data_IF_180542391169
#
_entry.id   IF_180542391169
#
_cell.length_a   1.000
_cell.length_b   1.000
_cell.length_c   1.000
_cell.angle_alpha   90.00
_cell.angle_beta   90.00
_cell.angle_gamma   90.00
#
_symmetry.space_group_name_H-M   'P 1'
#
loop_
_entity.id
_entity.type
_entity.pdbx_description
1 polymer ?
#
# COMPACT_ATOMS: atom_id res chain seq x y z
N UNK A 1 -42.44 -14.89 -19.03
CA UNK A 1 -41.47 -15.99 -19.31
C UNK A 1 -40.83 -16.98 -18.41
N UNK A 2 -41.04 -17.83 -17.88
CA UNK A 2 -40.16 -18.37 -16.66
C UNK A 2 -39.38 -19.11 -17.64
N UNK A 3 -38.14 -18.83 -17.53
CA UNK A 3 -36.99 -19.49 -18.05
C UNK A 3 -37.00 -21.20 -17.20
N UNK A 4 -36.74 -22.27 -17.83
CA UNK A 4 -36.60 -23.70 -17.38
C UNK A 4 -35.37 -23.66 -17.37
N UNK A 5 -35.10 -25.13 -16.02
CA UNK A 5 -33.34 -25.36 -15.91
C UNK A 5 -32.21 -25.66 -17.11
N UNK A 6 -33.17 -26.19 -17.91
CA UNK A 6 -32.30 -26.76 -19.33
C UNK A 6 -32.18 -25.43 -20.79
N UNK A 7 -32.72 -24.63 -20.04
CA UNK A 7 -32.71 -23.43 -21.53
C UNK A 7 -31.07 -22.90 -21.62
N UNK A 8 -30.79 -22.53 -22.33
CA UNK A 8 -29.42 -22.01 -22.60
C UNK A 8 -29.64 -20.19 -23.29
N UNK A 9 -28.84 -19.44 -22.53
CA UNK A 9 -29.12 -18.10 -22.81
C UNK A 9 -27.38 -18.07 -22.94
N UNK A 10 -27.39 -17.28 -24.46
CA UNK A 10 -26.19 -16.72 -24.96
C UNK A 10 -25.48 -15.49 -24.11
N UNK A 11 -25.02 -15.33 -23.77
CA UNK A 11 -23.20 -14.45 -23.32
C UNK A 11 -22.66 -14.66 -24.25
N UNK A 12 -22.58 -12.84 -24.66
CA UNK A 12 -21.54 -12.52 -25.39
C UNK A 12 -20.12 -11.76 -24.75
N UNK A 13 -19.22 -11.92 -25.02
CA UNK A 13 -17.85 -11.32 -24.73
C UNK A 13 -17.62 -10.40 -25.46
N UNK A 14 -17.64 -8.95 -25.39
CA UNK A 14 -17.31 -8.34 -26.46
C UNK A 14 -15.45 -7.70 -27.09
N UNK A 15 -14.77 -7.88 -26.05
CA UNK A 15 -13.16 -7.89 -26.05
C UNK A 15 -12.27 -8.72 -26.08
N UNK A 16 -11.36 -9.04 -26.57
CA UNK A 16 -10.20 -10.22 -25.93
C UNK A 16 -10.10 -11.40 -27.68
N UNK A 17 -8.62 -12.56 -27.34
CA UNK A 17 -8.47 -13.13 -28.57
C UNK A 17 -9.24 -14.37 -28.52
N UNK A 18 -10.13 -14.70 -27.90
CA UNK A 18 -11.42 -14.99 -27.50
C UNK A 18 -12.95 -15.16 -27.57
N UNK A 19 -13.15 -13.74 -28.32
CA UNK A 19 -14.15 -13.05 -28.11
C UNK A 19 -15.26 -13.84 -29.24
N UNK A 20 -16.18 -13.99 -28.60
CA UNK A 20 -17.40 -15.17 -29.08
C UNK A 20 -19.04 -15.41 -28.12
N UNK A 21 -19.83 -15.88 -28.65
CA UNK A 21 -21.11 -15.88 -27.77
C UNK A 21 -21.19 -17.28 -27.57
N UNK A 22 -20.93 -17.51 -26.12
CA UNK A 22 -21.12 -18.87 -25.70
C UNK A 22 -22.57 -19.20 -24.80
N UNK A 23 -23.07 -20.48 -24.80
CA UNK A 23 -24.07 -21.04 -24.01
C UNK A 23 -24.24 -21.33 -22.94
N UNK A 24 -24.84 -20.77 -22.00
CA UNK A 24 -24.50 -21.63 -20.87
C UNK A 24 -26.57 -21.89 -20.26
N UNK A 25 -26.47 -23.16 -19.59
CA UNK A 25 -27.66 -23.73 -19.06
C UNK A 25 -28.26 -22.49 -18.10
N UNK A 26 -29.41 -21.96 -18.12
CA UNK A 26 -30.07 -20.99 -17.30
C UNK A 26 -30.00 -21.21 -15.98
N UNK A 27 -29.74 -22.91 -15.67
CA UNK A 27 -29.35 -22.96 -13.86
C UNK A 27 -28.46 -22.54 -13.64
N UNK A 28 -27.04 -22.83 -14.44
CA UNK A 28 -25.71 -22.25 -14.29
C UNK A 28 -25.52 -20.87 -14.05
N UNK A 29 -26.49 -20.17 -15.12
CA UNK A 29 -26.55 -18.54 -15.06
C UNK A 29 -27.31 -17.79 -13.49
N UNK A 30 -28.26 -18.71 -13.68
CA UNK A 30 -29.42 -18.20 -12.26
C UNK A 30 -28.64 -18.57 -10.95
N UNK A 31 -27.40 -19.58 -10.44
CA UNK A 31 -26.43 -19.68 -9.63
C UNK A 31 -25.53 -18.51 -9.94
N UNK A 32 -25.09 -18.05 -11.07
CA UNK A 32 -24.05 -16.83 -10.93
C UNK A 32 -24.98 -16.14 -10.59
N UNK A 33 -26.41 -15.87 -11.20
CA UNK A 33 -26.93 -14.07 -10.96
C UNK A 33 -27.48 -14.27 -9.39
N UNK A 34 -27.59 -14.97 -8.53
CA UNK A 34 -28.19 -15.33 -7.15
C UNK A 34 -26.89 -16.08 -6.65
N UNK A 35 -25.89 -16.57 -6.88
CA UNK A 35 -25.17 -16.40 -5.79
C UNK A 35 -24.64 -15.26 -5.27
N UNK A 36 -24.46 -15.03 -4.16
CA UNK A 36 -24.47 -13.40 -3.28
C UNK A 36 -22.83 -13.06 -4.24
N UNK A 37 -22.80 -12.00 -4.25
CA UNK A 37 -21.49 -11.51 -4.67
C UNK A 37 -20.75 -12.51 -4.56
N UNK A 38 -19.63 -13.22 -5.02
CA UNK A 38 -18.58 -13.70 -4.32
C UNK A 38 -17.78 -13.02 -3.50
N UNK A 39 -18.15 -12.97 -2.83
CA UNK A 39 -17.77 -11.97 -1.29
C UNK A 39 -16.58 -12.88 -0.72
N UNK A 40 -15.99 -13.90 -1.66
CA UNK A 40 -14.97 -14.37 -1.58
C UNK A 40 -13.71 -14.71 -2.16
N UNK A 41 -13.53 -14.10 -3.42
CA UNK A 41 -12.17 -14.05 -3.85
C UNK A 41 -11.23 -12.92 -4.15
N UNK A 42 -11.68 -11.71 -3.66
CA UNK A 42 -11.20 -10.50 -3.15
C UNK A 42 -10.07 -10.81 -2.31
N UNK A 43 -8.83 -10.32 -2.82
CA UNK A 43 -7.03 -10.98 -1.68
C UNK A 43 -7.04 -12.44 -2.35
N UNK A 44 -7.64 -12.91 -2.27
CA UNK A 44 -7.78 -14.58 -2.74
C UNK A 44 -6.95 -15.10 -4.04
N UNK A 45 -7.90 -14.39 -4.56
CA UNK A 45 -7.25 -14.76 -6.67
C UNK A 45 -6.66 -13.56 -7.24
N UNK A 46 -5.70 -13.95 -7.73
CA UNK A 46 -4.67 -12.65 -8.37
C UNK A 46 -4.61 -12.76 -9.91
N UNK A 47 -4.32 -11.58 -10.00
CA UNK A 47 -4.08 -11.77 -12.11
C UNK A 47 -2.88 -10.60 -11.78
N UNK A 48 -2.13 -10.68 -12.56
CA UNK A 48 -0.98 -9.59 -13.47
C UNK A 48 -1.37 -8.58 -14.45
N UNK A 49 -1.45 -7.62 -14.69
CA UNK A 49 -1.42 -6.65 -15.29
C UNK A 49 -0.59 -5.65 -15.92
N UNK A 50 -0.27 -5.14 -17.08
CA UNK A 50 0.40 -4.59 -18.12
C UNK A 50 0.72 -3.67 -17.14
N UNK A 51 1.93 -3.18 -16.36
CA UNK A 51 2.38 -1.62 -16.23
C UNK A 51 2.59 -0.66 -17.27
N UNK A 52 2.19 0.55 -17.31
CA UNK A 52 2.78 1.68 -18.48
C UNK A 52 4.10 1.86 -18.42
N UNK A 53 5.26 1.02 -17.63
CA UNK A 53 6.64 0.79 -18.30
C UNK A 53 7.36 -0.13 -17.27
N UNK A 54 8.50 -0.77 -17.61
CA UNK A 54 8.95 -1.64 -16.37
C UNK A 54 10.18 -0.81 -15.63
N UNK A 55 9.51 -0.03 -14.83
CA UNK A 55 10.07 1.09 -13.76
C UNK A 55 10.46 -0.12 -12.50
N UNK A 56 10.49 0.57 -12.12
CA UNK A 56 10.84 -0.32 -9.87
C UNK A 56 9.62 0.72 -9.34
N UNK A 57 8.38 0.46 -9.47
CA UNK A 57 7.19 0.67 -8.87
C UNK A 57 7.54 0.43 -7.52
N UNK A 58 7.26 1.57 -6.52
CA UNK A 58 7.94 1.46 -5.05
C UNK A 58 6.34 1.53 -4.19
N UNK A 59 5.53 2.41 -4.52
CA UNK A 59 4.52 2.67 -4.34
C UNK A 59 2.92 2.73 -5.02
N UNK A 60 1.45 2.37 -4.54
CA UNK A 60 0.54 2.46 -4.93
C UNK A 60 -0.27 3.11 -4.26
N UNK A 61 -1.18 3.88 -4.62
CA UNK A 61 -2.35 4.31 -3.21
C UNK A 61 -3.71 4.21 -4.63
N UNK A 62 -4.82 4.70 -3.40
CA UNK A 62 -6.19 5.41 -4.59
C UNK A 62 -6.82 6.05 -3.97
N UNK A 63 -7.16 7.08 -4.73
CA UNK A 63 -7.69 8.49 -4.27
C UNK A 63 -9.33 8.19 -4.74
N UNK A 64 -10.24 8.10 -3.78
CA UNK A 64 -11.99 7.61 -3.82
C UNK A 64 -12.36 9.09 -4.48
N UNK A 65 -12.29 10.32 -4.44
CA UNK A 65 -12.81 11.37 -5.03
C UNK A 65 -12.36 11.48 -6.46
N UNK A 66 -11.12 10.75 -6.80
CA UNK A 66 -11.09 11.14 -8.62
C UNK A 66 -10.95 9.77 -8.90
N UNK A 67 -11.16 8.68 -8.31
CA UNK A 67 -11.69 7.24 -8.41
C UNK A 67 -10.52 6.58 -9.67
N UNK A 68 -8.83 7.27 -8.75
CA UNK A 68 -7.64 7.07 -9.44
C UNK A 68 -6.86 6.41 -8.84
N UNK A 69 -6.13 5.55 -9.54
CA UNK A 69 -5.33 4.85 -8.68
C UNK A 69 -4.15 6.02 -9.26
N UNK A 70 -2.74 5.99 -8.54
CA UNK A 70 -1.03 6.45 -8.52
C UNK A 70 0.01 5.74 -7.94
N UNK A 71 0.69 5.19 -8.85
CA UNK A 71 1.99 4.36 -8.54
C UNK A 71 3.02 5.65 -8.78
N UNK A 72 4.21 5.42 -8.05
CA UNK A 72 5.01 6.06 -7.87
C UNK A 72 6.26 5.45 -8.06
N UNK A 73 7.33 5.50 -8.80
CA UNK A 73 8.80 4.80 -9.25
C UNK A 73 9.90 5.17 -9.16
N UNK A 74 11.17 4.65 -8.07
CA UNK A 74 12.56 4.93 -8.46
C UNK A 74 13.26 4.90 -9.70
N UNK A 75 12.91 4.43 -10.70
CA UNK A 75 13.90 4.72 -11.86
C UNK A 75 12.65 4.71 -13.15
N UNK A 76 13.35 4.84 -14.16
CA UNK A 76 13.06 5.23 -14.88
C UNK A 76 12.98 6.95 -15.97
N UNK A 77 12.51 7.33 -17.02
CA UNK A 77 13.18 8.50 -17.28
C UNK A 77 12.07 9.52 -17.85
N UNK A 78 11.58 10.65 -17.01
CA UNK A 78 10.68 11.26 -17.10
C UNK A 78 8.96 10.81 -17.02
N UNK A 79 8.96 9.56 -16.80
CA UNK A 79 7.98 8.37 -16.63
C UNK A 79 7.73 8.15 -15.25
N UNK A 80 7.76 8.44 -14.55
CA UNK A 80 8.42 7.62 -12.84
C UNK A 80 6.86 7.82 -11.83
N UNK A 81 5.78 8.36 -12.60
CA UNK A 81 4.53 8.14 -12.23
C UNK A 81 3.82 7.50 -13.39
N UNK A 82 2.75 6.16 -12.56
CA UNK A 82 1.70 6.02 -13.48
C UNK A 82 0.68 6.32 -13.02
N UNK A 83 -0.84 6.06 -13.78
CA UNK A 83 -2.08 6.05 -13.62
C UNK A 83 -3.24 5.62 -13.45
N UNK A 84 -4.11 4.82 -13.08
CA UNK A 84 -5.15 3.95 -13.29
C UNK A 84 -6.90 4.08 -13.09
N UNK A 85 -7.62 3.91 -13.82
CA UNK A 85 -8.92 4.77 -13.56
C UNK A 85 -9.56 2.99 -13.51
N UNK A 86 -9.21 2.03 -13.61
CA UNK A 86 -9.34 0.35 -13.74
C UNK A 86 -8.42 -0.31 -12.90
N UNK A 87 -7.28 -0.12 -12.52
CA UNK A 87 -6.35 -1.35 -12.02
C UNK A 87 -5.81 -1.66 -12.77
N UNK A 88 -6.44 -1.68 -14.46
CA UNK A 88 -5.72 -2.85 -15.17
C UNK A 88 -5.30 -2.12 -16.11
N UNK A 89 -5.45 -0.30 -16.78
CA UNK A 89 -4.64 0.18 -18.11
C UNK A 89 -4.32 1.38 -17.03
N UNK A 90 -2.98 0.85 -17.28
CA UNK A 90 -1.95 2.46 -16.80
C UNK A 90 -1.37 3.25 -17.72
N UNK A 91 -1.22 4.06 -17.69
CA UNK A 91 -0.75 5.66 -18.16
C UNK A 91 0.52 6.46 -17.51
N UNK A 92 1.31 6.40 -18.31
CA UNK A 92 2.58 6.88 -18.02
C UNK A 92 2.44 8.53 -17.81
N UNK A 93 2.65 9.21 -16.62
CA UNK A 93 2.62 10.35 -16.69
C UNK A 93 3.90 11.40 -16.58
N UNK A 94 4.10 12.13 -16.89
CA UNK A 94 5.60 13.16 -17.08
C UNK A 94 6.05 13.46 -15.67
N UNK A 95 7.17 13.37 -15.04
CA UNK A 95 7.47 14.23 -13.87
C UNK A 95 9.11 13.84 -13.84
N UNK A 96 9.40 14.89 -12.48
CA UNK A 96 10.81 14.89 -12.04
C UNK A 96 11.60 13.54 -12.02
N UNK A 97 12.76 12.88 -12.02
CA UNK A 97 13.50 11.71 -12.28
C UNK A 97 14.36 11.83 -10.79
N UNK A 98 13.28 11.85 -9.94
CA UNK A 98 14.19 11.55 -8.81
C UNK A 98 13.21 10.07 -7.81
N UNK A 99 13.94 9.24 -7.51
CA UNK A 99 13.70 8.25 -7.03
C UNK A 99 12.41 8.25 -5.53
N UNK A 100 11.65 8.33 -6.22
CA UNK A 100 9.99 8.48 -5.84
C UNK A 100 9.32 6.93 -5.07
N UNK A 101 9.29 7.24 -3.43
CA UNK A 101 9.44 5.59 -2.73
C UNK A 101 8.27 5.33 -1.70
N UNK A 102 7.21 6.71 -1.46
CA UNK A 102 6.01 6.30 -1.15
C UNK A 102 5.34 7.69 -1.78
N UNK A 103 3.73 7.46 -1.33
CA UNK A 103 2.77 7.94 -1.83
C UNK A 103 1.62 7.68 -1.23
N UNK A 104 0.60 8.83 -0.91
CA UNK A 104 -0.24 9.19 0.00
C UNK A 104 -1.60 10.03 -0.96
N UNK A 105 -2.62 9.53 -0.42
CA UNK A 105 -3.80 10.58 -0.62
C UNK A 105 -4.11 11.65 0.89
N UNK A 106 -4.44 12.95 0.47
CA UNK A 106 -4.86 13.58 1.27
C UNK A 106 -6.02 14.17 0.89
N UNK A 107 -7.25 14.17 1.62
CA UNK A 107 -8.30 13.74 0.50
C UNK A 107 -9.15 15.33 1.12
N UNK A 108 -8.78 16.19 2.82
CA UNK A 108 -9.34 17.50 2.90
C UNK A 108 -8.43 17.95 2.11
N UNK A 109 -7.15 18.01 1.53
CA UNK A 109 -6.27 18.87 0.59
C UNK A 109 -6.95 18.81 -0.71
N UNK A 110 -7.19 17.32 -0.90
CA UNK A 110 -7.33 17.04 -2.68
C UNK A 110 -5.81 16.91 -3.49
N UNK A 111 -5.09 15.90 -2.23
CA UNK A 111 -3.74 16.07 -3.03
C UNK A 111 -3.03 14.93 -2.83
N UNK A 112 -2.47 14.26 -4.15
CA UNK A 112 -1.73 13.59 -4.08
C UNK A 112 0.08 13.89 -3.50
N UNK A 113 0.13 13.39 -2.42
CA UNK A 113 1.77 13.88 -2.29
C UNK A 113 2.36 12.49 -1.79
N UNK A 114 3.82 12.74 -2.91
CA UNK A 114 4.79 11.55 -3.03
C UNK A 114 5.83 12.21 -2.38
N UNK A 115 6.95 11.40 -1.90
CA UNK A 115 8.20 11.32 -1.21
C UNK A 115 9.17 10.82 -1.89
N UNK A 116 10.50 11.04 -2.03
CA UNK A 116 12.03 10.78 -2.34
C UNK A 116 13.00 10.75 -1.63
N UNK A 117 13.84 9.64 -1.29
CA UNK A 117 15.14 9.42 -1.25
C UNK A 117 16.05 10.45 -1.55
N UNK A 118 15.68 11.12 -3.09
CA UNK A 118 16.75 11.19 -3.64
C UNK A 118 16.29 12.21 -4.29
N UNK A 119 17.32 13.67 -5.02
CA UNK A 119 17.00 14.77 -5.37
C UNK A 119 17.52 16.05 -4.25
N UNK A 120 17.84 17.10 -4.55
CA UNK A 120 18.45 18.53 -3.97
C UNK A 120 17.71 19.21 -3.62
N UNK A 121 17.31 19.26 -2.57
CA UNK A 121 15.99 20.36 -1.94
C UNK A 121 14.64 20.31 -2.48
N UNK A 122 13.96 19.26 -3.19
CA UNK A 122 12.66 19.16 -3.16
C UNK A 122 12.70 17.89 -3.81
N UNK A 123 12.64 17.08 -2.09
CA UNK A 123 12.27 15.70 -1.83
C UNK A 123 10.66 14.93 -2.19
N UNK A 124 9.76 15.91 -2.54
CA UNK A 124 8.59 15.91 -2.46
C UNK A 124 8.11 16.45 -3.60
N UNK A 125 6.42 15.70 -4.67
CA UNK A 125 6.23 16.46 -5.16
C UNK A 125 4.69 16.24 -4.72
N UNK A 126 3.37 17.30 -5.27
CA UNK A 126 1.78 17.21 -5.06
C UNK A 126 1.21 17.09 -6.30
N UNK A 127 0.37 16.43 -6.49
CA UNK A 127 -0.88 16.43 -7.66
C UNK A 127 -2.62 16.53 -6.61
N UNK A 128 -3.02 17.33 -7.91
CA UNK A 128 -4.64 17.60 -7.40
C UNK A 128 -5.55 16.43 -8.61
N UNK A 129 -4.46 16.09 -9.31
CA UNK A 129 -4.92 15.07 -10.31
C UNK A 129 -4.55 13.63 -10.95
N UNK A 130 -3.38 13.43 -10.10
CA UNK A 130 -2.68 12.20 -10.59
C UNK A 130 -2.00 12.90 -12.02
N UNK A 131 -2.12 13.52 -12.97
CA UNK A 131 -1.59 13.67 -13.98
C UNK A 131 -0.20 14.90 -14.27
N UNK A 132 -0.64 15.96 -13.31
CA UNK A 132 0.38 17.13 -13.27
C UNK A 132 0.92 16.85 -11.44
N UNK A 133 2.29 17.45 -11.81
CA UNK A 133 2.55 16.62 -10.83
C UNK A 133 3.70 17.85 -10.28
N UNK A 134 3.62 18.76 -9.16
CA UNK A 134 4.94 19.50 -8.97
C UNK A 134 5.96 19.51 -7.92
N UNK A 135 7.05 19.80 -7.88
CA UNK A 135 8.16 19.70 -7.17
C UNK A 135 8.30 20.39 -5.93
N UNK A 136 8.03 20.25 -4.39
CA UNK A 136 7.69 21.08 -3.35
C UNK A 136 9.50 21.02 -3.14
N UNK A 137 9.77 22.20 -2.36
CA UNK A 137 10.74 22.41 -1.18
C UNK A 137 10.95 21.52 -0.57
N UNK A 138 11.81 20.79 0.35
CA UNK A 138 12.24 20.43 1.65
C UNK A 138 12.94 20.95 2.58
N UNK A 139 13.12 21.01 3.51
CA UNK A 139 13.48 21.61 4.57
C UNK A 139 15.02 20.76 4.59
N UNK A 140 15.39 19.68 4.32
CA UNK A 140 16.61 18.41 4.15
C UNK A 140 16.18 17.61 3.01
N UNK A 141 17.64 17.39 2.99
CA UNK A 141 17.69 16.29 1.97
C UNK A 141 18.07 14.99 2.56
N UNK A 142 17.13 14.56 3.60
CA UNK A 142 16.73 12.82 4.20
C UNK A 142 16.29 11.86 3.05
N UNK A 143 16.73 10.79 3.14
CA UNK A 143 15.95 9.76 2.30
C UNK A 143 14.42 9.72 2.97
N UNK A 144 13.79 9.92 2.36
CA UNK A 144 12.32 9.80 2.81
C UNK A 144 11.99 8.55 2.63
N UNK A 145 11.18 7.86 3.54
CA UNK A 145 11.21 6.69 3.38
C UNK A 145 9.03 6.44 2.84
N UNK A 146 8.23 6.86 3.98
CA UNK A 146 6.89 6.89 4.34
C UNK A 146 6.58 8.22 4.55
N UNK A 147 5.27 8.55 3.77
CA UNK A 147 4.28 9.65 4.24
C UNK A 147 2.94 9.10 4.94
N UNK A 148 2.27 9.86 5.57
CA UNK A 148 0.47 9.55 5.69
C UNK A 148 0.07 10.65 5.85
N UNK A 149 -1.16 11.23 5.70
CA UNK A 149 -2.08 11.93 6.06
C UNK A 149 -2.78 11.61 7.81
N UNK A 150 -2.95 12.45 8.62
CA UNK A 150 -4.29 12.65 9.78
C UNK A 150 -5.41 13.46 9.55
N UNK A 151 -6.22 13.32 8.70
CA UNK A 151 -7.54 14.40 8.92
C UNK A 151 -8.02 15.26 9.86
N UNK A 152 -8.21 14.62 10.71
CA UNK A 152 -8.24 14.84 12.30
C UNK A 152 -7.43 16.08 13.08
N UNK A 153 -6.02 16.19 12.34
CA UNK A 153 -5.06 17.09 12.65
C UNK A 153 -4.69 17.92 11.73
N UNK A 154 -4.93 17.70 10.32
CA UNK A 154 -4.82 18.18 9.05
C UNK A 154 -3.36 18.12 8.94
N UNK A 155 -2.82 17.25 8.95
CA UNK A 155 -1.40 17.06 9.40
C UNK A 155 -1.09 15.48 8.02
N UNK A 156 0.40 16.44 7.21
CA UNK A 156 0.81 15.17 6.59
C UNK A 156 2.24 15.28 7.68
N UNK A 157 2.55 13.89 7.54
CA UNK A 157 3.48 13.46 8.04
C UNK A 157 4.61 12.27 7.38
N UNK A 158 5.51 12.65 7.40
CA UNK A 158 6.62 11.95 6.57
C UNK A 158 7.61 11.74 7.06
N UNK A 159 8.42 10.29 7.55
CA UNK A 159 9.73 10.00 8.19
C UNK A 159 10.68 9.22 7.14
N UNK A 160 11.92 9.59 7.70
CA UNK A 160 13.35 9.08 7.08
C UNK A 160 14.21 8.08 7.29
N UNK A 161 14.83 7.38 6.74
CA UNK A 161 15.84 6.25 6.94
C UNK A 161 16.89 7.23 7.33
N UNK A 162 17.19 8.09 6.65
CA UNK A 162 18.58 9.00 7.35
C UNK A 162 18.78 9.98 7.79
N UNK A 163 19.68 10.72 8.22
CA UNK A 163 19.64 12.15 8.51
C UNK A 163 19.99 12.28 9.93
N UNK A 164 20.64 13.43 10.29
CA UNK A 164 20.69 13.42 11.95
C UNK A 164 19.85 14.65 12.77
N UNK A 165 18.85 14.40 13.30
CA UNK A 165 17.77 14.81 14.92
C UNK A 165 16.90 15.46 13.77
N UNK A 166 16.83 14.91 12.52
CA UNK A 166 15.47 15.78 11.69
C UNK A 166 15.33 14.33 10.51
N UNK A 167 14.81 13.90 10.82
CA UNK A 167 13.96 12.02 10.43
C UNK A 167 12.62 12.40 10.59
N UNK A 168 12.29 13.26 10.78
CA UNK A 168 10.55 13.87 10.46
C UNK A 168 10.32 14.84 9.89
N UNK A 169 9.43 15.03 9.02
CA UNK A 169 9.13 16.55 8.51
C UNK A 169 7.23 16.24 8.52
N UNK A 170 6.73 17.51 8.76
CA UNK A 170 5.47 17.79 8.31
C UNK A 170 4.99 18.81 7.80
N UNK A 171 3.77 18.49 7.21
CA UNK A 171 3.41 19.82 6.67
C UNK A 171 1.65 19.84 6.93
N UNK A 172 1.18 20.54 6.94
CA UNK A 172 -0.46 21.09 6.65
C UNK A 172 -1.19 21.41 5.19
N UNK A 173 0.25 21.59 3.90
CA UNK A 173 -0.96 22.05 2.59
C UNK A 173 0.06 21.13 1.94
N UNK A 174 0.73 20.38 2.26
CA UNK A 174 1.85 19.77 1.13
C UNK A 174 2.64 20.63 0.27
N UNK A 175 2.80 21.47 0.24
CA UNK A 175 3.24 22.99 0.19
C UNK A 175 5.00 22.92 1.14
N UNK A 176 4.58 23.87 2.12
CA UNK A 176 5.73 24.22 2.80
C UNK A 176 5.50 22.95 4.04
N UNK A 177 7.17 22.40 4.57
CA UNK A 177 7.66 21.56 5.07
C UNK A 177 8.22 22.03 6.05
N UNK A 178 8.14 21.18 7.38
CA UNK A 178 9.25 21.83 8.82
C UNK A 178 9.96 20.31 8.85
N UNK A 179 10.99 20.07 9.17
CA UNK A 179 11.37 19.27 9.97
C UNK A 179 11.76 19.27 11.26
N UNK A 180 11.79 18.19 11.79
CA UNK A 180 11.34 17.86 13.08
C UNK A 180 12.56 16.69 13.32
N UNK A 181 13.15 16.09 14.94
CA UNK A 181 12.97 15.25 15.38
C UNK A 181 12.77 14.38 15.49
N UNK A 182 13.41 12.25 15.03
CA UNK A 182 12.85 11.40 15.40
C UNK A 182 12.68 11.20 17.00
N UNK A 183 12.20 10.38 17.71
CA UNK A 183 12.38 9.66 19.10
C UNK A 183 14.18 9.32 18.92
N UNK A 184 14.21 9.34 17.81
CA UNK A 184 15.95 8.38 18.03
C UNK A 184 16.33 8.45 16.55
N UNK A 185 17.88 8.51 16.10
CA UNK A 185 18.39 8.19 14.67
C UNK A 185 18.22 7.21 14.21
N UNK A 186 16.97 6.66 13.88
CA UNK A 186 17.02 4.85 13.33
C UNK A 186 16.43 5.05 11.64
N UNK A 187 16.69 3.75 10.84
CA UNK A 187 16.09 3.92 9.68
C UNK A 187 14.38 3.62 9.98
N UNK A 188 14.11 4.85 10.01
CA UNK A 188 12.47 4.63 9.73
C UNK A 188 11.83 4.33 8.46
N UNK A 189 11.13 3.61 8.45
CA UNK A 189 10.29 2.53 7.10
C UNK A 189 9.35 2.72 6.42
N UNK A 190 8.22 2.94 7.88
CA UNK A 190 6.58 3.08 7.62
C UNK A 190 6.26 4.00 8.56
N UNK A 191 4.92 4.55 8.65
CA UNK A 191 4.43 5.54 9.38
C UNK A 191 2.97 5.20 9.04
N UNK A 192 1.94 5.35 10.25
CA UNK A 192 0.39 5.37 9.69
C UNK A 192 0.00 6.59 10.63
N UNK A 193 -1.20 6.89 10.32
CA UNK A 193 -2.32 7.59 11.60
C UNK A 193 -3.12 6.42 12.03
N UNK A 194 -3.36 6.36 13.61
CA UNK A 194 -4.77 5.36 14.42
C UNK A 194 -5.62 6.40 14.10
N UNK A 195 -6.79 7.16 13.84
CA UNK A 195 -7.68 8.30 14.49
C UNK A 195 -8.31 7.93 15.38
N UNK A 196 -8.66 6.14 15.73
CA UNK A 196 -9.42 5.89 17.39
C UNK A 196 -8.19 5.91 18.79
N UNK A 197 -7.16 5.85 17.88
CA UNK A 197 -5.81 5.82 19.37
C UNK A 197 -5.10 7.21 19.40
N UNK A 198 -5.60 8.58 18.20
CA UNK A 198 -5.32 9.79 18.30
C UNK A 198 -3.56 9.60 18.35
N UNK A 199 -3.22 8.54 17.28
CA UNK A 199 -1.45 8.14 17.14
C UNK A 199 -1.11 7.83 15.88
N UNK A 200 -0.08 8.95 15.72
CA UNK A 200 0.80 8.41 14.52
C UNK A 200 1.75 7.64 15.11
N UNK A 201 1.85 6.42 14.53
CA UNK A 201 2.61 5.26 14.77
C UNK A 201 3.76 5.08 13.67
N UNK A 202 5.03 4.90 13.94
CA UNK A 202 6.09 4.55 12.57
C UNK A 202 7.29 3.63 13.44
N UNK A 203 7.42 2.69 12.23
CA UNK A 203 8.39 1.81 12.51
C UNK A 203 9.66 1.70 12.00
N UNK A 204 10.61 0.86 12.71
CA UNK A 204 12.55 0.94 12.02
C UNK A 204 12.45 -0.42 11.71
N UNK A 205 13.51 -0.30 10.69
CA UNK A 205 14.18 -1.57 10.52
C UNK A 205 15.83 -1.39 10.97
N UNK A 206 16.32 -0.74 12.04
CA UNK A 206 17.36 -0.78 12.76
C UNK A 206 16.53 -0.39 14.02
N UNK A 207 18.17 -0.95 14.85
CA UNK A 207 17.95 -0.27 16.50
C UNK A 207 17.88 -1.46 17.01
N UNK A 208 18.37 -1.36 18.68
CA UNK A 208 18.03 -2.71 19.32
C UNK A 208 16.24 -3.29 19.23
N UNK A 209 15.81 -2.96 20.47
CA UNK A 209 14.57 -3.46 20.54
C UNK A 209 13.56 -2.57 20.66
N UNK A 210 14.19 -1.25 20.65
CA UNK A 210 13.04 -0.10 20.66
C UNK A 210 12.95 0.12 18.66
N UNK A 211 12.01 -0.51 18.31
CA UNK A 211 12.08 -0.33 17.11
C UNK A 211 10.55 0.54 16.49
N UNK A 212 9.68 0.73 17.24
CA UNK A 212 8.46 1.53 17.55
C UNK A 212 9.10 2.77 18.23
N UNK A 213 8.48 3.99 17.26
CA UNK A 213 8.18 5.51 17.81
C UNK A 213 6.51 5.95 17.53
N UNK A 214 6.10 6.53 18.33
CA UNK A 214 4.42 7.21 18.55
C UNK A 214 4.77 8.87 18.80
N UNK A 215 3.64 9.21 18.33
CA UNK A 215 3.40 10.55 18.32
C UNK A 215 1.99 11.24 18.14
N UNK A 216 1.23 11.96 19.09
CA UNK A 216 -0.11 12.40 19.56
C UNK A 216 -0.18 13.89 18.43
N UNK A 217 1.12 14.34 18.08
CA UNK A 217 1.30 16.12 17.15
C UNK A 217 2.22 15.44 15.90
N UNK A 218 2.86 14.16 15.99
CA UNK A 218 3.53 14.61 14.58
C UNK A 218 4.57 14.98 14.52
N UNK A 219 5.02 15.85 16.00
CA UNK A 219 6.33 16.46 16.48
C UNK A 219 6.95 16.14 17.47
N UNK A 220 6.56 15.50 18.53
CA UNK A 220 6.99 15.39 19.74
C UNK A 220 6.70 13.46 19.56
N UNK A 221 7.99 12.65 19.83
CA UNK A 221 7.76 11.23 19.10
C UNK A 221 8.22 10.79 20.54
N UNK A 222 8.13 9.63 20.91
CA UNK A 222 8.13 8.61 22.06
C UNK A 222 8.36 7.51 21.33
N UNK A 223 9.86 7.06 21.87
CA UNK A 223 10.12 5.50 21.31
C UNK A 223 9.66 4.34 22.60
N UNK A 224 9.32 3.02 21.51
CA UNK A 224 8.49 2.41 21.89
C UNK A 224 9.17 0.90 22.18
N UNK A 225 8.99 0.10 22.36
CA UNK A 225 9.80 -1.34 22.42
C UNK A 225 8.93 -2.47 21.13
N UNK A 226 9.90 -2.59 20.49
CA UNK A 226 8.60 -3.62 19.27
C UNK A 226 8.86 -5.31 19.87
N UNK A 227 7.69 -5.64 19.23
CA UNK A 227 7.53 -7.28 19.90
C UNK A 227 8.87 -8.27 19.31
N UNK A 228 9.80 -7.68 18.73
CA UNK A 228 10.71 -8.40 18.27
C UNK A 228 12.22 -7.42 17.55
N UNK A 229 13.06 -7.84 17.63
CA UNK A 229 14.14 -6.99 17.25
C UNK A 229 14.43 -7.05 15.59
N UNK A 230 12.68 -7.30 14.93
CA UNK A 230 13.01 -7.52 13.39
C UNK A 230 13.18 -6.51 12.50
N UNK A 231 13.74 -6.24 11.33
CA UNK A 231 13.56 -5.53 10.38
C UNK A 231 12.18 -4.93 9.93
N UNK A 232 11.33 -4.13 11.03
CA UNK A 232 9.92 -4.06 10.61
C UNK A 232 9.88 -2.33 9.36
N UNK A 233 9.11 -3.03 8.47
CA UNK A 233 9.59 -2.09 7.31
C UNK A 233 8.07 -1.78 7.04
N UNK A 234 6.57 -1.97 7.58
CA UNK A 234 5.22 -1.62 7.15
C UNK A 234 4.50 -1.24 8.19
N UNK A 235 3.55 -0.42 8.37
CA UNK A 235 2.47 -0.89 9.40
C UNK A 235 0.93 -0.03 8.73
N UNK A 236 -0.02 -1.18 9.33
CA UNK A 236 -1.43 0.02 8.98
C UNK A 236 -2.26 -0.26 10.30
N UNK A 237 -3.10 0.61 10.26
CA UNK A 237 -4.45 0.92 11.04
C UNK A 237 -5.26 -0.40 10.80
N UNK A 238 -5.75 -1.22 11.09
CA UNK A 238 -6.83 -1.68 10.90
C UNK A 238 -8.28 -1.34 11.93
N UNK A 239 -8.98 -0.41 11.61
CA UNK A 239 -9.86 0.34 12.41
C UNK A 239 -11.23 -0.55 12.85
N UNK A 240 -11.51 -1.38 12.17
CA UNK A 240 -12.44 -2.02 12.59
C UNK A 240 -12.20 -3.24 13.78
N UNK A 241 -10.95 -3.69 13.35
CA UNK A 241 -10.25 -4.80 14.21
C UNK A 241 -9.43 -4.04 15.60
N UNK A 242 -9.86 -2.77 15.49
CA UNK A 242 -8.97 -1.72 16.72
C UNK A 242 -7.53 -2.07 16.92
N UNK A 243 -6.60 -2.44 15.70
CA UNK A 243 -5.52 -3.03 15.63
C UNK A 243 -4.33 -2.65 14.86
N UNK A 244 -3.54 -1.91 14.84
CA UNK A 244 -1.99 -1.61 14.34
C UNK A 244 -1.57 -3.14 14.30
N UNK A 245 -1.03 -3.23 13.19
CA UNK A 245 -0.35 -4.46 12.27
C UNK A 245 0.96 -4.08 11.62
N UNK A 246 2.06 -4.43 12.12
CA UNK A 246 3.12 -3.89 11.13
C UNK A 246 4.01 -5.32 10.89
N UNK A 247 4.44 -5.27 9.54
CA UNK A 247 5.60 -6.44 9.08
C UNK A 247 6.90 -6.29 9.18
N UNK A 248 7.87 -7.19 9.06
CA UNK A 248 9.10 -7.03 8.84
C UNK A 248 9.67 -8.03 7.72
N UNK A 249 10.69 -7.85 6.81
CA UNK A 249 11.52 -8.01 6.21
C UNK A 249 12.64 -9.73 6.82
N UNK A 250 12.69 -9.52 8.45
CA UNK A 250 13.36 -9.92 8.71
C UNK A 250 13.05 -11.11 9.96
N UNK A 251 13.24 -12.23 10.47
CA UNK A 251 12.81 -12.74 11.44
C UNK A 251 12.45 -14.42 11.12
N UNK A 252 12.71 -14.91 12.03
CA UNK A 252 11.88 -16.57 11.61
C UNK A 252 10.76 -17.01 12.70
N UNK A 253 9.36 -17.29 11.61
CA UNK A 253 8.33 -17.93 12.16
C UNK A 253 7.38 -16.34 12.81
N UNK A 254 8.00 -15.06 13.25
CA UNK A 254 7.67 -13.78 13.82
C UNK A 254 7.62 -12.89 12.86
N UNK A 255 7.12 -12.91 11.85
CA UNK A 255 7.38 -11.50 10.99
C UNK A 255 6.37 -10.12 11.17
N UNK A 256 5.03 -10.64 11.93
CA UNK A 256 4.06 -9.64 12.21
C UNK A 256 4.28 -9.23 13.14
N UNK A 257 4.01 -8.57 13.84
CA UNK A 257 4.08 -8.13 15.48
C UNK A 257 2.29 -7.05 15.18
N UNK A 258 1.80 -6.95 16.52
CA UNK A 258 0.45 -6.36 16.24
C UNK A 258 0.07 -5.52 18.05
N UNK A 259 -0.46 -4.45 17.48
CA UNK A 259 -1.09 -3.16 19.15
C UNK A 259 -2.05 -3.05 18.88
N UNK A 260 -3.03 -2.96 19.94
CA UNK A 260 -4.21 -1.96 20.38
C UNK A 260 -3.82 -1.01 20.72
N UNK A 261 -2.25 -0.75 21.25
CA UNK A 261 -2.76 0.77 21.94
C UNK A 261 -2.04 1.78 21.33
N UNK A 262 -0.63 1.18 20.76
CA UNK A 262 0.54 1.82 19.49
C UNK A 262 1.90 1.48 20.61
N UNK A 263 1.54 1.16 22.13
CA UNK A 263 2.59 0.76 22.91
C UNK A 263 3.04 -0.57 23.31
N UNK A 264 2.35 -1.46 23.65
CA UNK A 264 2.55 -2.96 23.39
C UNK A 264 2.18 -3.37 22.49
N UNK A 265 3.22 -4.50 21.97
CA UNK A 265 3.50 -4.90 20.59
C UNK A 265 3.32 -6.64 20.79
N UNK A 266 2.90 -7.45 20.49
CA UNK A 266 3.07 -8.87 20.72
C UNK A 266 3.36 -9.21 18.99
N UNK A 267 4.28 -9.83 18.98
CA UNK A 267 4.80 -10.91 18.32
C UNK A 267 3.68 -12.08 17.43
N UNK A 268 3.53 -12.27 16.33
CA UNK A 268 2.20 -13.18 15.67
C UNK A 268 2.97 -13.73 14.28
N UNK A 269 2.54 -15.13 14.39
CA UNK A 269 3.18 -16.23 13.12
C UNK A 269 3.15 -15.64 11.51
N UNK A 270 3.99 -15.49 11.27
CA UNK A 270 3.96 -14.99 9.85
C UNK A 270 3.05 -16.18 9.07
N UNK A 271 2.75 -16.15 8.03
CA UNK A 271 2.46 -17.33 6.86
C UNK A 271 3.41 -18.24 6.47
N UNK A 272 4.58 -17.45 6.01
CA UNK A 272 5.96 -17.71 5.74
C UNK A 272 7.09 -16.61 5.86
N UNK A 273 8.06 -16.86 5.92
CA UNK A 273 9.65 -16.30 6.16
C UNK A 273 10.33 -15.76 4.63
N UNK A 274 9.53 -15.27 4.36
CA UNK A 274 9.49 -13.81 3.03
C UNK A 274 9.86 -12.55 3.48
N UNK A 275 10.64 -11.99 2.74
CA UNK A 275 10.55 -10.33 3.01
C UNK A 275 9.42 -10.00 2.53
N UNK A 276 8.66 -9.76 3.86
CA UNK A 276 7.14 -8.96 3.24
C UNK A 276 7.50 -7.42 3.50
N UNK A 277 6.69 -6.79 2.82
CA UNK A 277 6.90 -5.11 2.63
C UNK A 277 5.92 -4.18 2.80
N UNK A 278 4.77 -4.36 2.46
CA UNK A 278 3.86 -3.48 2.76
C UNK A 278 2.59 -4.18 3.04
N UNK A 279 1.35 -3.83 3.82
CA UNK A 279 0.08 -4.09 3.28
C UNK A 279 -1.32 -3.26 3.31
N UNK A 280 -2.02 -3.80 3.54
CA UNK A 280 -3.48 -2.96 3.99
C UNK A 280 -4.86 -3.43 4.09
N UNK A 281 -5.01 -2.41 4.64
CA UNK A 281 -6.74 -3.18 5.23
C UNK A 281 -7.73 -2.46 4.23
N UNK A 282 -8.83 -4.04 4.07
CA UNK A 282 -10.11 -3.44 3.55
C UNK A 282 -11.11 -3.89 4.42
N UNK A 283 -11.97 -2.29 4.52
CA UNK A 283 -12.90 -2.46 5.76
C UNK A 283 -14.23 -3.45 5.09
N UNK A 284 -14.09 -2.88 3.88
CA UNK A 284 -15.33 -3.61 3.33
C UNK A 284 -15.29 -5.29 2.72
N UNK A 285 -14.47 -5.83 3.22
CA UNK A 285 -13.84 -7.28 2.96
C UNK A 285 -13.35 -7.64 3.80
N UNK A 286 -13.35 -6.99 5.18
CA UNK A 286 -12.81 -6.97 6.74
C UNK A 286 -11.69 -8.08 6.71
N UNK A 287 -10.67 -7.85 5.64
CA UNK A 287 -9.39 -7.84 5.51
C UNK A 287 -8.16 -7.33 5.40
N UNK A 288 -6.76 -8.32 6.07
CA UNK A 288 -5.38 -7.93 5.75
C UNK A 288 -4.99 -8.57 4.51
N UNK A 289 -4.42 -7.58 3.43
CA UNK A 289 -3.28 -8.05 2.56
C UNK A 289 -1.99 -8.26 2.70
N UNK A 290 -0.74 -8.57 2.87
CA UNK A 290 0.29 -8.17 3.36
C UNK A 290 1.00 -8.87 1.40
N UNK A 291 2.14 -8.45 1.14
CA UNK A 291 2.67 -8.50 0.09
C UNK A 291 4.51 -8.88 0.02
N UNK A 292 4.88 -9.33 -0.55
CA UNK A 292 6.49 -9.44 -0.29
C UNK A 292 7.60 -9.53 -1.08
N UNK A 293 8.72 -9.02 -1.26
CA UNK A 293 9.76 -8.95 -2.19
C UNK A 293 10.03 -10.40 -2.87
N UNK A 294 10.48 -11.32 -1.77
CA UNK A 294 11.23 -12.32 -1.36
C UNK A 294 9.94 -13.26 -1.65
N UNK A 295 10.83 -14.98 -1.83
CA UNK A 295 9.79 -15.80 -1.96
C UNK A 295 8.99 -16.62 -3.44
N UNK A 296 9.10 -17.45 -3.41
CA UNK A 296 8.66 -18.16 -4.59
C UNK A 296 7.05 -18.83 -4.86
N UNK A 297 6.07 -18.27 -5.68
CA UNK A 297 4.97 -18.57 -5.41
C UNK A 297 3.59 -18.34 -4.36
N UNK A 298 4.67 -17.47 -3.28
CA UNK A 298 4.14 -17.56 -1.81
C UNK A 298 4.37 -15.84 -1.32
N UNK A 299 4.17 -15.39 -1.93
CA UNK A 299 4.52 -13.85 -1.76
C UNK A 299 3.25 -13.13 -1.18
N UNK A 300 1.98 -13.16 -1.08
CA UNK A 300 1.04 -13.00 -0.37
C UNK A 300 0.25 -13.76 0.59
N UNK A 301 0.24 -12.75 1.70
CA UNK A 301 -0.79 -13.19 2.71
C UNK A 301 -2.08 -12.58 3.33
N UNK A 302 -2.87 -13.61 3.45
CA UNK A 302 -3.93 -12.54 4.09
C UNK A 302 -4.54 -12.94 5.41
N UNK A 303 -5.51 -12.19 6.22
CA UNK A 303 -5.68 -12.30 7.52
C UNK A 303 -6.88 -11.48 7.97
N UNK A 304 -7.93 -11.95 8.62
CA UNK A 304 -9.07 -11.34 8.87
C UNK A 304 -9.43 -10.81 10.35
N UNK A 305 -8.11 -11.22 11.00
CA UNK A 305 -8.03 -10.79 12.67
C UNK A 305 -7.09 -10.39 13.00
N UNK A 306 -5.83 -10.44 12.15
CA UNK A 306 -4.46 -9.48 12.10
C UNK A 306 -3.62 -10.38 13.01
N UNK A 307 -4.46 -11.61 13.20
CA UNK A 307 -3.63 -13.07 14.37
C UNK A 307 -2.75 -13.61 12.95
N UNK A 308 -3.84 -14.82 12.50
CA UNK A 308 -4.14 -15.92 11.79
C UNK A 308 -3.70 -15.31 10.31
N UNK A 309 -2.32 -15.85 9.63
CA UNK A 309 -2.32 -15.50 8.62
C UNK A 309 -2.28 -16.83 7.79
N UNK A 310 -2.70 -16.61 6.10
CA UNK A 310 -2.78 -17.69 5.61
C UNK A 310 -2.15 -16.80 4.08
N UNK A 311 -1.28 -18.47 3.86
CA UNK A 311 -0.62 -17.98 2.22
C UNK A 311 -1.67 -17.97 1.17
N UNK A 312 -1.37 -16.81 0.34
CA UNK A 312 -1.96 -16.85 -1.26
C UNK A 312 -1.25 -17.09 -2.56
N UNK A 313 -1.44 -17.91 -3.19
CA UNK A 313 -1.11 -17.90 -4.63
C UNK A 313 -0.61 -16.95 -5.11
N UNK A 314 0.48 -16.76 -5.77
CA UNK A 314 1.30 -15.26 -6.13
C UNK A 314 0.94 -15.67 -7.76
N UNK A 315 0.22 -14.62 -8.54
CA UNK A 315 0.60 -14.35 -10.08
C UNK A 315 1.44 -14.83 -10.60
N UNK A 316 2.62 -13.86 -10.21
CA UNK A 316 3.96 -13.96 -10.56
C UNK A 316 5.15 -13.49 -9.60
N UNK A 317 6.35 -14.12 -9.80
CA UNK A 317 7.45 -14.59 -8.50
C UNK A 317 8.58 -12.76 -8.52
N UNK A 318 7.54 -11.65 -8.80
CA UNK A 318 8.63 -10.20 -8.80
C UNK A 318 8.33 -10.27 -7.56
N UNK A 319 8.78 -8.77 -7.34
CA UNK A 319 9.16 -8.37 -6.16
C UNK A 319 8.34 -7.36 -5.31
N UNK A 320 7.18 -7.64 -4.64
CA UNK A 320 5.87 -7.15 -4.76
C UNK A 320 6.50 -5.85 -3.44
N UNK A 321 6.53 -4.52 -4.30
CA UNK A 321 6.67 -3.24 -2.83
C UNK A 321 5.74 -2.85 -2.29
N UNK A 322 4.00 -2.19 -2.76
CA UNK A 322 3.75 -1.94 -2.31
C UNK A 322 1.38 -2.32 -2.58
N UNK A 323 0.47 -2.37 -1.82
CA UNK A 323 -0.89 -2.29 -1.97
C UNK A 323 -1.56 -1.75 -1.56
N UNK A 324 -2.62 -1.18 -2.11
CA UNK A 324 -3.68 -0.66 -1.82
C UNK A 324 -5.03 -1.30 -1.99
N UNK A 325 -6.20 -0.76 -1.51
CA UNK A 325 -7.38 -1.31 -1.43
C UNK A 325 -8.08 0.19 -2.20
N UNK A 326 -8.80 0.03 -2.85
CA UNK A 326 -10.15 0.53 -3.71
C UNK A 326 -11.23 0.09 -3.31
N UNK A 327 -11.80 1.00 -2.80
CA UNK A 327 -13.35 0.65 -2.01
C UNK A 327 -14.77 0.91 -3.13
N UNK A 328 -14.55 1.39 -3.90
CA UNK A 328 -15.60 1.80 -4.46
C UNK A 328 -15.32 0.81 -6.50
N UNK A 329 -14.23 -0.11 -5.95
CA UNK A 329 -14.24 -1.06 -7.26
C UNK A 329 -13.74 -2.57 -6.62
N UNK A 330 -13.83 -2.41 -5.39
CA UNK A 330 -13.81 -3.69 -4.48
C UNK A 330 -12.24 -4.60 -5.20
N UNK A 331 -11.35 -3.88 -5.45
CA UNK A 331 -10.55 -3.98 -5.53
C UNK A 331 -8.74 -3.80 -4.80
N UNK A 332 -8.08 -4.90 -4.97
CA UNK A 332 -6.56 -4.37 -4.50
C UNK A 332 -6.04 -4.13 -5.21
N UNK A 333 -4.73 -3.75 -5.53
CA UNK A 333 -3.69 -3.29 -6.68
C UNK A 333 -2.28 -2.88 -5.76
N UNK A 334 -1.43 -3.99 -6.47
CA UNK A 334 -0.04 -3.97 -6.12
C UNK A 334 1.05 -3.61 -7.28
N UNK A 335 2.28 -3.03 -7.03
CA UNK A 335 2.81 -2.82 -7.77
C UNK A 335 4.31 -3.68 -7.27
N UNK A 336 5.28 -4.15 -8.50
CA UNK A 336 6.74 -4.31 -7.86
C UNK A 336 7.94 -3.66 -8.87
N UNK A 337 8.51 -3.89 -7.97
CA UNK A 337 9.86 -3.06 -8.48
C UNK A 337 10.86 -4.71 -9.45
N UNK A 338 10.30 -5.44 -9.82
CA UNK A 338 11.01 -6.32 -10.51
C UNK A 338 10.15 -6.87 -11.99
N UNK A 339 10.43 -7.56 -12.41
CA UNK A 339 9.74 -8.52 -13.66
C UNK A 339 9.69 -7.47 -14.71
N UNK A 340 9.20 -8.33 -15.99
CA UNK A 340 9.19 -7.72 -17.42
C UNK A 340 7.66 -7.88 -18.05
N UNK A 341 7.33 -6.30 -17.75
CA UNK A 341 5.65 -5.99 -18.56
C UNK A 341 4.61 -6.47 -17.52
N UNK A 342 4.78 -7.40 -16.35
CA UNK A 342 3.67 -7.91 -15.60
C UNK A 342 4.11 -6.95 -13.99
N UNK A 343 4.69 -5.85 -13.71
CA UNK A 343 4.82 -5.26 -12.52
C UNK A 343 3.31 -4.64 -11.73
N UNK A 344 2.73 -5.23 -12.17
CA UNK A 344 1.03 -4.91 -11.13
C UNK A 344 0.50 -6.21 -10.98
N UNK A 345 -0.18 -6.19 -10.21
CA UNK A 345 -1.47 -7.59 -10.18
C UNK A 345 -2.11 -6.99 -9.24
N UNK A 346 -3.45 -7.23 -9.75
CA UNK A 346 -5.03 -6.99 -8.87
C UNK A 346 -5.68 -8.16 -8.70
N UNK A 347 -6.59 -8.10 -7.72
CA UNK A 347 -7.83 -8.83 -6.80
C UNK A 347 -9.06 -8.10 -6.82
N UNK A 348 -9.62 -8.70 -7.95
CA UNK A 348 -11.08 -8.15 -7.77
C UNK A 348 -12.06 -8.36 -6.20
#
# INVERSE_FOLDING_TARGET
MTLQPSDLLAITRPDGPQAGTYQLPAAELAEQLTAPPVLGISGILWSTVRSAADNNWEAVCWSPELRLYAAVAGTGSGNRVMTSTDGIRWSPQAVADQNWVALCWAPELGLFVAVSNSGTGSRVMTSRDGLSWTLRQTPVDNSWTSICWSPELGLLVAVAGSGTGNRVMTSSDGSQWTAGPAAVDQVWRSVCWAPQLELFVAVSSTGADQRVMTSRDGRSWTLRTAATSNNWVAICWAAELGLLVALSSSGTGNRVMTSSDGITWTSRTSAADVAWNSLCWAPQRELLVAVATSGTGNRIMTSADGLTWTLRSTPASTGWRSICWSPQRSQFAAVSNSGAGNRVMVSP
#
